data_IF_488136717285
#
_entry.id   IF_488136717285
#
_cell.length_a   1.000
_cell.length_b   1.000
_cell.length_c   1.000
_cell.angle_alpha   90.00
_cell.angle_beta   90.00
_cell.angle_gamma   90.00
#
_symmetry.space_group_name_H-M   'P 1'
#
loop_
_entity.id
_entity.type
_entity.pdbx_description
1 polymer ?
#
# COMPACT_ATOMS: atom_id res chain seq x y z
N UNK A 1 -8.70 14.03 -3.93
CA UNK A 1 -8.36 13.09 -4.69
C UNK A 1 -8.11 11.95 -4.56
N UNK A 2 -9.03 11.50 -4.93
CA UNK A 2 -8.63 9.70 -4.57
C UNK A 2 -8.20 8.81 -5.48
N UNK A 3 -7.01 7.70 -5.10
CA UNK A 3 -5.96 7.40 -6.07
C UNK A 3 -6.72 6.30 -6.73
N UNK A 4 -6.12 6.89 -8.27
CA UNK A 4 -6.55 5.30 -8.88
C UNK A 4 -6.02 3.84 -8.38
N UNK A 5 -6.78 2.95 -9.06
CA UNK A 5 -5.94 1.63 -8.71
C UNK A 5 -4.60 1.21 -9.68
N UNK A 6 -4.08 1.94 -10.33
CA UNK A 6 -2.76 1.95 -10.42
C UNK A 6 -1.76 2.66 -9.95
N UNK A 7 -2.19 3.85 -9.68
CA UNK A 7 -1.18 4.17 -8.20
C UNK A 7 -1.34 3.77 -6.80
N UNK A 8 -2.21 3.22 -6.41
CA UNK A 8 -2.51 2.12 -5.28
C UNK A 8 -1.19 1.25 -5.74
N UNK A 9 -1.28 0.03 -7.14
CA UNK A 9 -0.14 -0.80 -6.90
C UNK A 9 0.94 -0.02 -7.16
N UNK A 10 1.42 0.68 -7.73
CA UNK A 10 2.52 1.53 -7.77
C UNK A 10 2.91 1.98 -6.30
N UNK A 11 1.78 2.13 -5.01
CA UNK A 11 2.54 2.72 -4.12
C UNK A 11 3.09 1.40 -3.37
N UNK A 12 1.96 0.49 -3.83
CA UNK A 12 2.05 -0.71 -3.34
C UNK A 12 4.12 -1.91 -3.68
N UNK A 13 4.27 -1.05 -4.81
CA UNK A 13 5.40 -1.33 -4.82
C UNK A 13 6.40 -0.70 -4.62
N UNK A 14 6.31 0.34 -4.54
CA UNK A 14 7.55 1.39 -3.51
C UNK A 14 7.97 0.83 -2.15
N UNK A 15 6.73 1.18 -1.34
CA UNK A 15 6.45 0.66 0.12
C UNK A 15 6.91 -0.41 0.06
N UNK A 16 6.96 -1.68 -0.39
CA UNK A 16 7.41 -2.68 -0.44
C UNK A 16 8.94 -2.43 -0.28
N UNK A 17 9.67 -2.04 -1.43
CA UNK A 17 11.01 -1.94 -1.79
C UNK A 17 11.68 -0.95 -0.26
N UNK A 18 11.19 0.20 0.07
CA UNK A 18 10.93 0.80 1.29
C UNK A 18 11.10 -0.21 2.23
N UNK A 19 10.37 -0.95 2.37
CA UNK A 19 10.50 -2.24 3.83
C UNK A 19 11.67 -3.16 3.31
N UNK A 20 12.29 -3.45 2.62
CA UNK A 20 13.48 -3.84 2.36
C UNK A 20 14.30 -3.50 2.09
N UNK A 21 14.49 -1.84 2.03
CA UNK A 21 15.91 -1.30 2.18
C UNK A 21 16.72 -1.19 3.14
N UNK A 22 17.82 -1.79 3.15
CA UNK A 22 19.20 -1.58 4.41
C UNK A 22 19.25 -0.14 4.96
N UNK A 23 19.39 0.90 3.61
CA UNK A 23 19.68 2.01 4.19
C UNK A 23 18.26 2.89 5.21
N UNK A 24 17.55 2.56 5.27
CA UNK A 24 15.70 2.81 5.87
C UNK A 24 16.36 2.37 7.41
N UNK A 25 15.76 3.78 8.30
CA UNK A 25 15.99 3.76 9.69
C UNK A 25 14.38 2.50 9.85
N UNK A 26 14.54 1.62 11.46
CA UNK A 26 13.46 0.94 11.22
C UNK A 26 12.21 1.54 11.10
N UNK A 27 12.29 2.78 12.02
CA UNK A 27 10.91 3.83 12.17
C UNK A 27 10.49 3.76 10.81
N UNK A 28 11.05 4.56 9.95
CA UNK A 28 10.77 4.38 8.42
C UNK A 28 10.32 3.19 7.57
N UNK A 29 11.06 2.13 7.79
CA UNK A 29 10.09 0.73 8.07
C UNK A 29 8.92 0.12 8.40
N UNK A 30 8.87 0.76 9.48
CA UNK A 30 7.38 0.45 10.04
C UNK A 30 6.16 1.44 9.58
N UNK A 31 6.46 3.01 8.90
CA UNK A 31 5.69 3.85 8.52
C UNK A 31 5.53 3.03 7.13
N UNK A 32 6.35 2.51 6.12
CA UNK A 32 6.14 2.14 4.98
C UNK A 32 5.02 0.69 5.03
N UNK A 33 4.89 -0.04 6.01
CA UNK A 33 4.90 -1.20 6.26
C UNK A 33 3.03 -0.77 6.62
N UNK A 34 2.92 0.00 7.67
CA UNK A 34 1.57 0.28 7.80
C UNK A 34 0.82 1.10 6.71
N UNK A 35 1.21 1.73 6.18
CA UNK A 35 0.90 2.59 5.13
C UNK A 35 0.64 1.29 3.58
N UNK A 36 1.53 0.45 3.44
CA UNK A 36 1.25 -0.95 2.70
C UNK A 36 0.09 -1.71 2.91
N UNK A 37 0.04 -2.05 4.17
CA UNK A 37 -1.04 -2.62 4.65
C UNK A 37 -2.23 -1.83 4.71
N UNK A 38 -2.33 -0.39 4.96
CA UNK A 38 -3.77 0.42 4.27
C UNK A 38 -4.13 0.28 2.88
N UNK A 39 -3.11 0.35 2.04
CA UNK A 39 -3.33 0.60 0.64
C UNK A 39 -3.84 -0.95 0.42
N UNK A 40 -3.00 -1.87 0.62
CA UNK A 40 -3.74 -3.28 0.68
C UNK A 40 -4.96 -3.41 1.14
N UNK A 41 -5.68 -2.76 2.50
CA UNK A 41 -6.97 -3.12 2.90
C UNK A 41 -7.94 -2.37 1.72
N UNK A 42 -7.69 -1.25 1.70
CA UNK A 42 -8.37 -0.35 0.82
C UNK A 42 -8.72 -1.30 -0.58
N UNK A 43 -7.65 -1.52 -1.34
CA UNK A 43 -7.72 -1.88 -2.53
C UNK A 43 -8.67 -3.62 -2.46
N UNK A 44 -8.39 -4.08 -1.21
CA UNK A 44 -9.83 -5.66 -0.99
C UNK A 44 -10.85 -5.16 -0.53
N UNK A 45 -11.12 -3.67 0.04
CA UNK A 45 -12.57 -3.51 -0.06
C UNK A 45 -13.42 -2.88 -1.05
N UNK A 46 -12.45 -2.21 -2.13
CA UNK A 46 -12.86 -1.80 -3.18
C UNK A 46 -13.38 -2.65 -4.54
N UNK A 47 -12.28 -3.99 -3.86
CA UNK A 47 -12.66 -5.30 -4.93
C UNK A 47 -14.28 -6.01 -4.18
N UNK A 48 -14.23 -6.19 -3.50
CA UNK A 48 -15.40 -6.87 -2.21
C UNK A 48 -16.75 -5.69 -2.72
N UNK A 49 -16.61 -4.34 -2.42
CA UNK A 49 -17.69 -3.57 -3.02
C UNK A 49 -17.98 -3.44 -4.81
N UNK A 50 -17.13 -3.99 -5.72
CA UNK A 50 -17.42 -4.20 -6.90
C UNK A 50 -17.92 -5.35 -6.93
N UNK A 51 -17.89 -6.77 -6.42
CA UNK A 51 -18.61 -7.94 -6.49
C UNK A 51 -19.73 -7.77 -5.76
N UNK A 52 -20.11 -6.96 -5.01
CA UNK A 52 -21.50 -7.09 -4.22
C UNK A 52 -22.42 -6.73 -5.09
N UNK A 53 -21.96 -5.49 -6.30
CA UNK A 53 -22.89 -4.52 -6.64
C UNK A 53 -23.02 -5.33 -8.27
#
# INVERSE_FOLDING_TARGET
>A
MLLTEEEKKHLLKVLGRDQLSVFRSNKEREKSKQLHDKIKQTLRNEAINKDHK
#
